data_IF_993962506023
#
_entry.id   IF_993962506023
#
_cell.length_a   1.000
_cell.length_b   1.000
_cell.length_c   1.000
_cell.angle_alpha   90.00
_cell.angle_beta   90.00
_cell.angle_gamma   90.00
#
_symmetry.space_group_name_H-M   'P 1'
#
loop_
_entity.id
_entity.type
_entity.pdbx_description
1 polymer ?
#
# COMPACT_ATOMS: atom_id res chain seq x y z
N UNK A 1 12.07 -9.17 9.05
CA UNK A 1 11.39 -8.08 10.16
C UNK A 1 11.84 -7.16 11.04
N UNK A 2 13.21 -7.87 11.20
CA UNK A 2 14.23 -6.87 12.33
C UNK A 2 14.47 -6.10 11.70
N UNK A 3 15.23 -5.95 10.52
CA UNK A 3 15.44 -4.53 9.87
C UNK A 3 15.09 -3.54 10.05
N UNK A 4 13.56 -3.59 9.98
CA UNK A 4 12.43 -2.52 10.08
C UNK A 4 12.62 -1.97 11.54
N UNK A 5 12.54 -2.88 12.25
CA UNK A 5 12.42 -2.12 13.41
C UNK A 5 14.03 -1.53 14.44
N UNK A 6 15.16 -1.69 13.47
CA UNK A 6 16.87 -1.55 14.10
C UNK A 6 17.18 -2.36 15.57
N UNK A 7 16.34 -4.06 15.39
CA UNK A 7 16.71 -4.78 16.53
C UNK A 7 18.15 -5.48 16.02
N UNK A 8 18.61 -5.84 17.35
CA UNK A 8 20.11 -7.01 17.19
C UNK A 8 18.94 -8.07 16.28
N UNK A 9 20.61 -8.26 15.50
CA UNK A 9 20.50 -9.45 14.40
C UNK A 9 21.29 -10.27 14.44
N UNK A 10 20.89 -11.95 14.74
CA UNK A 10 22.54 -12.85 14.78
C UNK A 10 21.86 -13.76 13.87
N UNK A 11 23.09 -13.86 13.42
CA UNK A 11 23.09 -14.73 12.05
C UNK A 11 24.10 -16.50 12.73
N UNK A 12 23.55 -17.66 12.89
CA UNK A 12 24.62 -19.01 13.05
C UNK A 12 24.67 -19.27 11.25
N UNK A 13 25.31 -18.94 10.72
CA UNK A 13 25.81 -19.92 9.33
C UNK A 13 27.00 -21.14 9.34
N UNK A 14 25.98 -22.09 9.69
CA UNK A 14 27.15 -23.24 9.58
C UNK A 14 28.38 -23.34 8.87
N UNK A 15 28.63 -22.30 7.86
CA UNK A 15 29.85 -22.56 7.48
C UNK A 15 31.36 -21.43 7.19
N UNK A 16 30.80 -20.96 8.40
CA UNK A 16 31.80 -19.93 8.72
C UNK A 16 32.35 -20.57 9.95
N UNK A 17 33.25 -21.03 10.27
CA UNK A 17 34.49 -21.72 11.66
C UNK A 17 33.61 -20.56 13.25
N UNK A 18 33.28 -20.97 14.32
CA UNK A 18 32.66 -20.61 14.99
C UNK A 18 32.20 -19.57 15.43
N UNK A 19 32.23 -18.66 14.32
CA UNK A 19 32.33 -17.03 13.97
C UNK A 19 30.72 -16.62 14.06
N UNK A 20 30.06 -16.52 15.44
CA UNK A 20 28.82 -16.21 15.30
C UNK A 20 28.54 -14.30 15.20
N UNK A 21 27.66 -14.05 13.40
CA UNK A 21 27.96 -12.44 13.51
C UNK A 21 26.80 -12.18 14.45
N UNK A 22 27.20 -10.80 14.94
CA UNK A 22 25.87 -10.36 15.84
C UNK A 22 25.92 -8.51 15.43
N UNK A 23 24.72 -8.34 14.90
CA UNK A 23 24.93 -7.29 14.00
C UNK A 23 23.60 -6.27 15.29
N UNK A 24 24.28 -5.49 15.97
CA UNK A 24 23.55 -4.76 17.11
C UNK A 24 22.04 -4.11 16.80
N UNK A 25 21.91 -3.08 15.66
CA UNK A 25 21.29 -2.40 15.05
C UNK A 25 21.27 -2.77 13.81
N UNK A 26 20.48 -3.38 13.09
CA UNK A 26 20.23 -3.46 11.89
C UNK A 26 19.09 -3.17 11.57
N UNK A 27 19.27 -2.19 10.58
CA UNK A 27 18.59 -0.98 9.86
C UNK A 27 18.77 -1.15 8.47
N UNK A 28 17.65 -1.46 7.83
CA UNK A 28 17.64 -1.67 6.26
C UNK A 28 16.66 -0.61 5.85
N UNK A 29 16.78 0.55 4.59
CA UNK A 29 16.02 0.93 3.68
C UNK A 29 15.67 0.51 2.40
N UNK A 30 14.51 0.33 2.19
CA UNK A 30 14.28 -0.49 1.11
C UNK A 30 13.57 1.06 0.01
N UNK A 31 13.99 1.04 -1.27
CA UNK A 31 13.09 2.17 -2.22
C UNK A 31 13.20 1.90 -3.49
N UNK A 32 12.59 1.70 -4.19
CA UNK A 32 11.99 1.53 -5.64
C UNK A 32 10.85 1.51 -6.34
N UNK A 33 11.01 1.11 -7.78
CA UNK A 33 9.55 1.16 -7.79
C UNK A 33 9.29 0.01 -8.28
N UNK A 34 7.92 -0.63 -8.32
CA UNK A 34 7.53 -2.02 -9.31
C UNK A 34 6.29 -1.38 -10.12
N UNK A 35 5.93 -2.40 -11.01
CA UNK A 35 5.34 -2.73 -12.01
C UNK A 35 3.89 -2.72 -11.14
N UNK A 36 2.45 -2.29 -11.22
CA UNK A 36 1.36 -2.50 -10.63
C UNK A 36 0.85 -4.23 -10.72
N UNK A 37 1.40 -4.85 -11.80
CA UNK A 37 0.68 -6.47 -11.67
C UNK A 37 1.39 -7.00 -11.14
N UNK A 38 2.91 -6.31 -11.28
CA UNK A 38 4.08 -7.90 -10.21
C UNK A 38 3.54 -7.27 -8.58
N UNK A 39 3.40 -6.21 -8.28
CA UNK A 39 2.85 -5.87 -6.94
C UNK A 39 1.81 -6.66 -6.77
N UNK A 40 0.42 -6.93 -7.27
CA UNK A 40 -0.98 -7.61 -7.08
C UNK A 40 -0.38 -9.33 -7.21
N UNK A 41 0.60 -9.54 -8.43
CA UNK A 41 0.60 -11.01 -8.28
C UNK A 41 1.88 -11.70 -7.28
N UNK A 42 2.80 -10.65 -6.49
CA UNK A 42 3.92 -11.31 -5.91
C UNK A 42 3.91 -10.99 -4.17
N UNK A 43 3.07 -9.43 -4.34
CA UNK A 43 3.73 -9.07 -2.84
C UNK A 43 1.84 -8.74 -2.02
N UNK A 44 1.25 -8.52 -3.05
CA UNK A 44 -0.77 -8.41 -2.54
C UNK A 44 -0.79 -9.79 -2.77
N UNK A 45 -0.60 -10.89 -3.18
CA UNK A 45 -1.27 -12.20 -2.82
C UNK A 45 -0.86 -13.20 -1.26
N UNK A 46 -0.02 -12.51 -1.06
CA UNK A 46 0.69 -13.20 0.09
C UNK A 46 0.11 -12.10 1.43
N UNK A 47 -0.38 -12.83 1.60
CA UNK A 47 -1.54 -12.31 3.03
C UNK A 47 -1.42 -12.46 4.57
N UNK A 48 -0.37 -12.78 4.73
CA UNK A 48 -0.04 -12.71 6.02
C UNK A 48 0.86 -12.82 7.13
N UNK A 49 2.28 -11.94 6.44
CA UNK A 49 2.78 -11.98 6.89
C UNK A 49 3.42 -10.12 7.85
N UNK A 50 2.63 -9.19 7.60
CA UNK A 50 2.72 -7.74 7.61
C UNK A 50 3.69 -6.81 6.90
N UNK A 51 4.23 -7.95 6.28
CA UNK A 51 5.51 -7.26 4.73
C UNK A 51 5.16 -6.35 4.53
N UNK A 52 3.89 -5.93 3.53
CA UNK A 52 3.26 -5.27 3.21
C UNK A 52 3.19 -3.60 3.96
N UNK A 53 2.56 -3.61 5.22
CA UNK A 53 2.27 -2.76 5.87
C UNK A 53 3.95 -2.78 6.37
N UNK A 54 4.62 -2.63 5.90
CA UNK A 54 6.08 -1.60 6.44
C UNK A 54 6.89 -1.15 5.23
N UNK A 55 5.80 -1.15 3.75
CA UNK A 55 6.35 0.00 3.27
C UNK A 55 4.94 1.00 2.97
N UNK A 56 5.55 2.08 2.74
CA UNK A 56 5.05 3.68 2.19
C UNK A 56 4.73 3.07 0.78
N UNK A 57 3.63 2.59 0.07
CA UNK A 57 3.11 2.72 -0.72
C UNK A 57 2.68 4.38 -1.50
N UNK A 58 3.34 4.64 -2.92
CA UNK A 58 2.96 5.52 -3.56
C UNK A 58 2.33 5.43 -5.01
N UNK A 59 1.40 5.93 -5.21
CA UNK A 59 0.62 5.92 -6.59
C UNK A 59 -0.21 7.06 -6.90
N UNK A 60 0.94 8.06 -7.51
CA UNK A 60 0.08 9.09 -7.63
C UNK A 60 -0.25 9.04 -8.98
N UNK A 61 -0.95 10.15 -9.17
CA UNK A 61 -2.29 10.05 -10.47
C UNK A 61 -1.08 10.52 -11.91
N UNK A 62 -1.58 10.09 -12.96
CA UNK A 62 -0.59 10.74 -14.02
C UNK A 62 -1.01 12.44 -14.30
N UNK A 63 0.09 12.95 -14.44
CA UNK A 63 0.28 14.19 -14.75
C UNK A 63 0.28 14.33 -16.08
N UNK A 64 0.22 15.31 -16.35
CA UNK A 64 0.66 15.45 -18.34
C UNK A 64 2.19 15.68 -18.02
N UNK A 65 3.10 15.23 -19.09
CA UNK A 65 4.62 15.56 -19.09
C UNK A 65 4.70 16.28 -19.32
N UNK A 66 5.82 16.84 -18.75
CA UNK A 66 6.37 18.60 -18.56
C UNK A 66 7.70 18.43 -19.55
N UNK A 67 8.15 19.14 -19.39
CA UNK A 67 9.62 19.56 -19.69
C UNK A 67 10.01 19.41 -19.20
N UNK A 68 11.70 18.48 -18.52
CA UNK A 68 12.40 19.07 -18.00
C UNK A 68 12.79 20.22 -17.47
N UNK A 69 13.00 21.11 -16.66
CA UNK A 69 13.60 22.45 -16.80
C UNK A 69 15.13 21.99 -16.05
N UNK A 70 16.59 22.68 -16.44
CA UNK A 70 17.65 22.14 -15.94
C UNK A 70 17.64 23.02 -15.07
N UNK A 71 17.80 22.85 -13.61
CA UNK A 71 18.14 23.63 -12.58
C UNK A 71 18.67 22.77 -12.06
N UNK A 72 20.10 24.35 -11.54
CA UNK A 72 21.26 23.35 -10.95
C UNK A 72 20.92 23.53 -9.18
N UNK A 73 21.66 21.87 -8.58
CA UNK A 73 20.97 22.21 -7.08
C UNK A 73 21.53 23.20 -6.10
N UNK A 74 20.73 23.81 -5.47
CA UNK A 74 21.54 24.39 -4.63
C UNK A 74 22.47 23.64 -3.83
N UNK A 75 23.16 25.28 -3.56
CA UNK A 75 23.88 25.26 -3.07
C UNK A 75 24.11 24.71 -1.27
N UNK A 76 23.33 24.74 -0.96
CA UNK A 76 22.85 24.22 0.57
C UNK A 76 22.96 23.03 0.79
N UNK A 77 21.84 22.35 -0.56
CA UNK A 77 21.55 21.01 -0.14
C UNK A 77 22.86 19.48 0.20
N UNK A 78 23.85 19.71 -0.70
CA UNK A 78 25.04 19.39 -0.42
C UNK A 78 25.16 19.83 0.88
N UNK A 79 25.75 20.82 1.34
CA UNK A 79 26.11 21.14 3.03
C UNK A 79 25.08 20.73 3.85
N UNK A 80 23.69 20.68 3.55
CA UNK A 80 22.83 19.34 4.30
C UNK A 80 22.70 17.99 4.62
N UNK A 81 23.52 17.83 3.66
CA UNK A 81 23.75 16.46 3.53
C UNK A 81 24.94 15.96 4.17
N UNK A 82 26.21 16.57 3.96
CA UNK A 82 27.29 16.53 4.90
C UNK A 82 26.84 16.66 6.65
N UNK A 83 26.34 17.94 6.79
CA UNK A 83 25.96 17.87 8.04
C UNK A 83 24.85 16.68 8.74
N UNK A 84 23.84 16.50 8.19
CA UNK A 84 23.44 14.64 8.80
C UNK A 84 24.06 13.46 8.28
N UNK A 85 25.36 13.88 7.55
CA UNK A 85 26.35 13.04 7.88
C UNK A 85 27.03 12.71 8.68
N UNK A 86 27.41 13.68 9.17
CA UNK A 86 28.21 13.95 10.79
C UNK A 86 27.48 13.40 11.71
N UNK A 87 26.28 12.82 11.78
CA UNK A 87 25.43 12.38 13.27
C UNK A 87 25.29 10.84 12.78
N UNK A 88 26.20 10.42 11.77
CA UNK A 88 26.40 8.87 11.32
C UNK A 88 27.49 8.45 11.12
N UNK A 89 28.60 8.84 12.09
CA UNK A 89 29.95 8.48 12.00
C UNK A 89 30.26 6.97 12.53
N UNK A 90 30.20 6.32 12.01
CA UNK A 90 30.51 4.64 11.93
C UNK A 90 31.50 4.50 12.35
N UNK A 91 32.55 5.68 12.30
CA UNK A 91 34.06 5.29 12.62
C UNK A 91 34.62 6.18 14.00
N UNK A 92 33.92 6.57 14.44
CA UNK A 92 33.51 6.80 15.96
C UNK A 92 34.16 5.52 16.92
N UNK A 93 35.65 5.33 17.12
CA UNK A 93 35.64 4.40 18.05
C UNK A 93 34.96 4.25 19.98
N UNK A 94 34.17 5.18 19.85
CA UNK A 94 33.21 5.17 20.95
C UNK A 94 31.61 4.16 20.80
N UNK A 95 32.37 2.95 20.96
CA UNK A 95 31.50 1.79 20.95
C UNK A 95 30.40 1.65 22.05
N UNK A 96 30.29 2.72 22.90
CA UNK A 96 29.46 2.97 23.85
C UNK A 96 28.29 4.44 23.48
N UNK A 97 28.03 4.97 21.83
CA UNK A 97 27.53 5.60 21.85
C UNK A 97 25.92 5.20 21.86
N UNK A 98 25.50 5.27 23.29
CA UNK A 98 23.94 5.03 23.71
C UNK A 98 23.70 5.43 22.53
N UNK A 99 22.37 4.65 21.80
CA UNK A 99 21.26 5.23 21.16
C UNK A 99 20.74 6.84 21.33
N UNK A 100 21.51 7.86 20.62
CA UNK A 100 20.43 8.87 21.08
C UNK A 100 19.59 9.03 20.61
N UNK A 101 18.48 9.30 21.85
CA UNK A 101 16.73 9.39 21.62
C UNK A 101 16.93 10.84 21.59
N UNK A 102 15.84 11.32 20.56
CA UNK A 102 15.41 12.46 20.71
C UNK A 102 13.96 12.79 21.47
N UNK A 103 13.45 13.09 22.64
CA UNK A 103 12.42 13.25 22.60
C UNK A 103 11.26 13.75 22.68
N UNK A 104 9.83 14.00 21.93
CA UNK A 104 9.22 15.15 21.70
C UNK A 104 9.05 16.02 23.24
N UNK A 105 9.05 16.74 22.61
CA UNK A 105 8.38 18.53 23.42
C UNK A 105 6.80 18.08 23.77
N UNK A 106 6.75 18.85 24.96
CA UNK A 106 5.58 18.64 25.72
C UNK A 106 4.34 18.94 25.11
N UNK A 107 4.48 19.54 23.75
CA UNK A 107 3.14 20.21 22.83
C UNK A 107 3.69 19.72 22.13
N UNK A 108 4.27 18.73 21.31
CA UNK A 108 4.71 17.66 20.37
C UNK A 108 3.83 16.03 21.15
N UNK A 109 4.38 15.80 22.04
CA UNK A 109 3.92 14.88 22.87
C UNK A 109 1.99 14.61 22.76
N UNK A 110 1.61 15.37 23.51
CA UNK A 110 0.49 15.86 23.71
C UNK A 110 -0.68 15.85 22.07
N UNK A 111 -0.17 16.62 21.33
CA UNK A 111 -0.72 16.49 20.10
C UNK A 111 -0.53 14.63 19.59
N UNK A 112 0.03 14.47 19.58
CA UNK A 112 0.97 12.75 18.81
C UNK A 112 -0.14 11.99 19.66
N UNK A 113 -0.03 12.20 21.37
CA UNK A 113 -0.93 11.29 21.82
C UNK A 113 -2.81 11.59 21.51
N UNK A 114 -3.26 12.74 21.09
CA UNK A 114 -3.98 12.95 20.90
C UNK A 114 -4.68 12.25 19.35
N UNK A 115 -3.71 12.72 18.51
CA UNK A 115 -3.87 11.89 17.31
C UNK A 115 -3.81 10.46 17.23
N UNK A 116 -3.00 9.71 17.78
CA UNK A 116 -2.59 8.27 18.27
C UNK A 116 -4.23 7.80 18.95
N UNK A 117 -4.72 8.19 19.66
CA UNK A 117 -5.48 7.54 20.52
C UNK A 117 -7.01 7.52 19.31
N UNK A 118 -7.33 8.76 18.40
CA UNK A 118 -7.95 8.67 17.70
C UNK A 118 -7.79 7.83 16.15
N UNK A 119 -6.36 7.70 16.02
CA UNK A 119 -5.93 7.16 14.58
C UNK A 119 -5.97 5.34 15.30
N UNK A 120 -6.03 4.72 16.41
CA UNK A 120 -6.31 3.42 17.36
C UNK A 120 -7.41 3.10 17.15
N UNK A 121 -8.66 4.01 17.51
CA UNK A 121 -9.74 3.53 16.94
C UNK A 121 -10.36 3.16 15.45
N UNK A 122 -9.76 4.29 14.57
CA UNK A 122 -9.68 4.44 13.20
C UNK A 122 -9.38 2.70 12.30
N UNK A 123 -8.23 2.36 13.32
CA UNK A 123 -7.34 0.86 13.15
C UNK A 123 -8.27 -0.50 13.22
N UNK A 124 -8.77 0.62 14.70
CA UNK A 124 -9.59 -0.80 14.73
C UNK A 124 -10.82 -1.19 14.31
N UNK A 125 -11.48 -0.32 13.75
CA UNK A 125 -12.84 -0.11 12.81
C UNK A 125 -12.62 -0.47 11.47
N UNK A 126 -11.34 -0.67 11.19
CA UNK A 126 -11.03 -1.35 9.85
C UNK A 126 -10.85 -2.84 9.52
N UNK A 127 -11.53 -3.33 8.69
CA UNK A 127 -11.68 -4.70 8.50
C UNK A 127 -11.23 -4.70 7.02
N UNK A 128 -10.18 -4.18 6.13
CA UNK A 128 -9.63 -4.26 4.90
C UNK A 128 -7.81 -5.01 5.00
N UNK A 129 -7.61 -5.10 4.87
CA UNK A 129 -5.91 -5.34 4.63
C UNK A 129 -5.51 -3.99 5.08
N UNK A 130 -6.05 -3.15 4.85
CA UNK A 130 -5.51 -1.63 5.17
C UNK A 130 -5.40 -1.49 7.05
N UNK A 131 -5.50 -2.13 7.55
CA UNK A 131 -5.61 -2.08 9.08
C UNK A 131 -4.27 -2.47 9.37
N UNK A 132 -3.68 -3.52 7.96
CA UNK A 132 -2.02 -3.93 8.91
C UNK A 132 -1.50 -2.28 9.05
N UNK A 133 -1.67 -1.44 7.44
CA UNK A 133 -1.02 -0.23 7.65
C UNK A 133 -1.06 0.41 8.87
N UNK A 134 -2.45 0.75 8.61
CA UNK A 134 -3.17 1.41 9.85
C UNK A 134 -2.64 1.26 11.33
N UNK A 135 -2.19 -0.06 11.98
CA UNK A 135 -1.42 -0.57 12.98
C UNK A 135 0.07 0.02 12.77
N UNK A 136 0.83 0.15 11.87
CA UNK A 136 2.05 0.80 11.91
C UNK A 136 2.11 2.26 11.90
N UNK A 137 0.65 2.83 12.07
CA UNK A 137 0.95 4.44 11.84
C UNK A 137 1.51 5.46 12.75
N UNK A 138 1.86 4.89 14.29
CA UNK A 138 2.29 5.44 14.98
C UNK A 138 3.72 5.84 14.98
N UNK A 139 4.46 4.73 14.38
CA UNK A 139 5.82 4.26 13.81
C UNK A 139 6.11 5.19 13.07
N UNK A 140 5.29 5.11 11.81
CA UNK A 140 5.49 5.96 10.84
C UNK A 140 5.75 7.39 10.99
N UNK A 141 4.55 8.37 11.80
CA UNK A 141 4.07 9.40 12.22
C UNK A 141 5.86 9.86 13.11
N UNK A 142 6.16 8.64 13.76
CA UNK A 142 7.54 9.36 14.63
C UNK A 142 8.68 9.09 14.32
N UNK A 143 8.70 8.37 13.15
CA UNK A 143 9.75 8.34 11.91
C UNK A 143 10.30 9.36 11.30
N UNK A 144 8.58 10.07 10.85
CA UNK A 144 8.68 11.08 9.51
C UNK A 144 8.63 12.39 10.53
N UNK A 145 8.58 12.56 11.60
CA UNK A 145 8.37 13.96 12.60
C UNK A 145 10.07 14.12 13.07
N UNK A 146 10.79 12.60 13.14
CA UNK A 146 11.92 13.32 13.62
C UNK A 146 13.39 13.10 12.28
N UNK A 147 12.61 12.87 11.16
CA UNK A 147 13.38 13.07 9.88
C UNK A 147 13.12 14.96 9.34
N UNK A 148 11.93 14.62 9.49
CA UNK A 148 11.77 16.39 9.43
C UNK A 148 12.46 17.30 10.19
N UNK A 149 12.61 16.73 11.79
CA UNK A 149 13.11 17.96 12.22
C UNK A 149 14.82 18.18 12.15
N UNK A 150 15.24 16.59 11.86
CA UNK A 150 16.87 16.33 11.47
C UNK A 150 17.08 16.99 9.67
N UNK A 151 15.84 17.46 8.73
CA UNK A 151 16.11 17.93 7.14
C UNK A 151 16.39 19.30 7.68
N UNK A 152 15.57 19.83 8.66
CA UNK A 152 15.14 21.30 8.94
C UNK A 152 16.18 21.88 9.30
N UNK A 153 16.44 21.16 11.06
CA UNK A 153 18.44 21.88 11.65
C UNK A 153 19.19 21.80 10.12
N UNK A 154 19.29 20.80 9.79
CA UNK A 154 20.31 20.31 8.64
C UNK A 154 20.66 21.35 7.45
N UNK A 155 19.22 21.97 7.07
CA UNK A 155 18.84 23.65 6.27
C UNK A 155 19.16 24.75 7.41
N UNK A 156 19.56 24.63 8.62
CA UNK A 156 19.35 26.02 9.43
C UNK A 156 20.89 26.07 9.91
N UNK A 157 20.81 27.22 10.18
CA UNK A 157 22.52 27.62 11.09
C UNK A 157 22.44 27.29 13.13
N UNK A 158 20.94 26.61 13.50
CA UNK A 158 20.69 26.25 14.70
C UNK A 158 21.96 25.19 15.49
N UNK A 159 22.05 25.13 16.74
CA UNK A 159 22.36 23.75 17.29
C UNK A 159 21.52 22.74 16.52
N UNK A 160 22.68 21.42 16.84
CA UNK A 160 21.26 20.29 17.08
C UNK A 160 20.03 20.09 17.87
N UNK A 161 19.08 19.29 16.92
CA UNK A 161 18.03 19.95 17.78
C UNK A 161 18.23 18.68 19.63
N UNK A 162 17.92 18.74 20.40
CA UNK A 162 17.55 17.75 21.54
C UNK A 162 16.21 17.52 21.98
N UNK A 163 15.06 17.53 21.65
CA UNK A 163 14.28 17.13 21.23
C UNK A 163 13.80 17.34 19.41
N UNK A 164 11.93 16.61 19.42
CA UNK A 164 11.06 16.93 17.89
C UNK A 164 10.15 17.73 18.50
N UNK A 165 10.37 19.11 17.17
CA UNK A 165 9.01 20.01 17.78
C UNK A 165 7.74 19.62 17.25
N UNK A 166 6.96 20.62 18.25
CA UNK A 166 5.47 20.56 17.56
C UNK A 166 5.33 20.16 16.36
N UNK A 167 5.58 21.26 15.00
CA UNK A 167 6.01 21.32 14.04
C UNK A 167 6.39 20.12 13.32
N UNK A 168 7.26 19.31 13.69
CA UNK A 168 7.71 18.20 12.86
C UNK A 168 6.66 17.22 12.80
N UNK A 169 5.80 17.18 14.53
CA UNK A 169 4.75 16.06 14.61
C UNK A 169 3.41 16.42 13.71
N UNK A 170 2.93 17.87 14.42
CA UNK A 170 2.25 18.09 13.32
C UNK A 170 2.04 17.81 11.66
N UNK A 171 3.26 18.13 10.99
CA UNK A 171 3.16 17.69 9.15
C UNK A 171 3.71 16.51 9.27
N UNK A 172 4.42 15.73 10.08
CA UNK A 172 4.19 14.37 10.33
C UNK A 172 3.12 13.55 10.16
N UNK A 173 2.15 14.21 11.09
CA UNK A 173 0.64 13.40 11.04
C UNK A 173 -0.26 13.70 9.72
N UNK A 174 -0.12 15.16 9.25
CA UNK A 174 -0.46 15.69 7.71
C UNK A 174 -0.21 14.86 6.59
N UNK A 175 1.09 14.76 6.80
CA UNK A 175 1.54 13.40 5.31
C UNK A 175 1.28 12.11 5.57
N UNK A 176 0.95 12.12 6.75
CA UNK A 176 0.33 10.27 6.87
C UNK A 176 -0.90 10.57 6.58
N UNK A 177 -1.62 11.25 7.24
CA UNK A 177 -3.53 11.30 7.25
C UNK A 177 -4.11 11.59 5.49
N UNK A 178 -2.91 12.97 4.99
CA UNK A 178 -3.52 13.49 3.81
C UNK A 178 -2.55 12.84 2.00
N UNK A 179 -1.97 12.73 2.55
CA UNK A 179 -1.18 11.73 1.48
C UNK A 179 -0.76 10.45 1.29
N UNK A 180 -0.40 9.63 2.49
CA UNK A 180 0.52 8.75 2.77
C UNK A 180 -0.66 7.23 2.82
N UNK A 181 -1.82 7.49 3.60
CA UNK A 181 -2.76 6.84 3.84
C UNK A 181 -3.32 6.59 2.48
N UNK A 182 -4.05 7.81 1.85
CA UNK A 182 -4.96 7.69 1.04
C UNK A 182 -3.98 6.73 -0.64
N UNK A 183 -2.62 7.28 -0.76
CA UNK A 183 -1.56 6.68 -1.38
C UNK A 183 -1.83 5.02 -1.14
N UNK A 184 -1.78 4.70 -0.08
CA UNK A 184 -1.50 3.43 0.67
C UNK A 184 -3.18 2.31 -0.11
N UNK A 185 -4.14 3.22 0.11
CA UNK A 185 -5.40 2.76 0.01
C UNK A 185 -5.85 2.28 -1.48
N UNK A 186 -5.31 3.33 -2.38
CA UNK A 186 -5.20 3.13 -3.55
C UNK A 186 -4.54 1.92 -4.12
N UNK A 187 -3.51 1.54 -3.58
CA UNK A 187 -2.65 0.51 -3.70
C UNK A 187 -3.24 -0.37 -3.48
N UNK A 188 -3.63 -0.67 -2.58
CA UNK A 188 -4.21 -1.85 -1.61
C UNK A 188 -5.74 -2.15 -2.17
N UNK A 189 -6.57 -0.84 -3.12
CA UNK A 189 -7.73 -1.14 -3.90
C UNK A 189 -7.54 -1.81 -5.10
N UNK A 190 -6.24 -1.60 -5.77
CA UNK A 190 -5.92 -2.05 -6.82
C UNK A 190 -6.03 -3.72 -6.67
N UNK A 191 -5.63 -4.39 -5.34
CA UNK A 191 -5.76 -6.01 -5.23
C UNK A 191 -7.44 -5.68 -5.40
N UNK A 192 -8.57 -5.46 -4.66
CA UNK A 192 -9.83 -6.01 -4.94
C UNK A 192 -10.40 -4.71 -5.90
N UNK A 193 -10.04 -4.54 -6.63
CA UNK A 193 -10.99 -3.90 -7.67
C UNK A 193 -11.00 -4.77 -8.94
N UNK A 194 -12.29 -4.83 -9.70
CA UNK A 194 -12.17 -6.27 -10.73
C UNK A 194 -11.92 -5.56 -11.73
N UNK A 195 -10.40 -4.74 -11.54
CA UNK A 195 -9.58 -4.15 -12.40
C UNK A 195 -8.35 -5.35 -12.99
N UNK A 196 -8.40 -6.23 -11.57
CA UNK A 196 -7.29 -7.05 -11.61
C UNK A 196 -7.65 -8.39 -12.27
N UNK A 197 -8.69 -8.91 -12.05
CA UNK A 197 -9.43 -9.82 -13.26
C UNK A 197 -9.67 -9.15 -14.30
N UNK A 198 -9.00 -9.42 -14.93
CA UNK A 198 -8.91 -8.89 -16.46
C UNK A 198 -10.49 -9.33 -17.55
N UNK A 199 -10.42 -11.05 -17.17
CA UNK A 199 -11.94 -11.65 -17.25
C UNK A 199 -13.03 -10.39 -16.50
N UNK A 200 -13.03 -10.62 -15.58
CA UNK A 200 -14.01 -10.20 -14.51
C UNK A 200 -14.65 -8.02 -15.14
N UNK A 201 -13.36 -7.94 -15.52
CA UNK A 201 -13.41 -5.86 -16.22
C UNK A 201 -14.08 -6.21 -17.65
N UNK A 202 -13.30 -7.07 -18.41
CA UNK A 202 -14.17 -7.73 -19.59
C UNK A 202 -15.14 -7.90 -19.80
N UNK A 203 -16.06 -8.61 -18.70
CA UNK A 203 -17.28 -8.90 -18.91
C UNK A 203 -18.21 -8.03 -18.17
N UNK A 204 -17.17 -7.15 -17.40
CA UNK A 204 -18.11 -6.05 -16.72
C UNK A 204 -18.64 -4.81 -17.74
N UNK A 205 -17.56 -4.22 -18.67
CA UNK A 205 -17.71 -4.06 -19.73
C UNK A 205 -18.87 -4.32 -20.98
N UNK A 206 -18.38 -5.47 -20.97
CA UNK A 206 -19.50 -6.11 -22.18
C UNK A 206 -21.12 -5.98 -21.45
N UNK A 207 -21.12 -5.99 -19.93
CA UNK A 207 -22.60 -5.83 -19.69
C UNK A 207 -22.81 -4.12 -19.80
N UNK A 208 -22.08 -3.69 -19.49
CA UNK A 208 -22.30 -2.11 -19.62
C UNK A 208 -22.63 -1.46 -20.78
N UNK A 209 -21.51 -2.34 -21.90
CA UNK A 209 -21.86 -1.71 -23.45
C UNK A 209 -23.53 -2.18 -23.88
N UNK A 210 -23.62 -3.45 -23.59
CA UNK A 210 -24.98 -3.96 -24.05
C UNK A 210 -25.75 -4.04 -23.17
N UNK A 211 -25.57 -3.75 -22.14
CA UNK A 211 -27.16 -3.70 -21.25
C UNK A 211 -28.14 -4.39 -21.24
N UNK A 212 -27.68 -5.95 -21.11
CA UNK A 212 -28.52 -7.45 -21.16
C UNK A 212 -29.33 -7.36 -19.74
N UNK A 213 -30.79 -7.45 -19.81
CA UNK A 213 -31.28 -8.05 -18.56
C UNK A 213 -30.75 -9.43 -17.71
N UNK A 214 -30.45 -9.76 -18.47
CA UNK A 214 -29.75 -11.45 -18.29
C UNK A 214 -28.98 -12.10 -19.51
N UNK A 215 -27.93 -12.87 -19.47
CA UNK A 215 -27.06 -13.62 -20.03
C UNK A 215 -26.94 -15.39 -19.44
N UNK A 216 -26.71 -16.03 -20.36
CA UNK A 216 -25.79 -17.36 -20.11
C UNK A 216 -24.24 -17.20 -20.63
N UNK A 217 -23.60 -17.67 -19.91
CA UNK A 217 -21.92 -17.86 -20.02
C UNK A 217 -21.79 -18.51 -21.27
N UNK A 218 -21.87 -19.42 -21.99
CA UNK A 218 -21.94 -19.96 -23.41
C UNK A 218 -22.24 -19.10 -23.92
N UNK A 219 -22.82 -18.02 -24.34
CA UNK A 219 -23.05 -17.15 -25.38
C UNK A 219 -21.86 -15.73 -25.27
N UNK A 220 -21.54 -15.60 -23.90
CA UNK A 220 -20.23 -14.67 -23.79
C UNK A 220 -19.09 -15.43 -24.42
N UNK A 221 -18.56 -16.68 -24.28
CA UNK A 221 -17.50 -17.42 -24.55
C UNK A 221 -17.80 -17.91 -25.97
N UNK A 222 -18.84 -18.54 -26.50
CA UNK A 222 -18.94 -18.92 -28.00
C UNK A 222 -18.96 -17.62 -28.73
N UNK A 223 -19.80 -16.75 -28.27
CA UNK A 223 -20.39 -15.91 -29.64
C UNK A 223 -20.00 -14.06 -28.80
N UNK A 224 -19.28 -13.90 -27.76
CA UNK A 224 -19.89 -12.54 -27.64
C UNK A 224 -17.96 -12.46 -28.21
N UNK A 225 -17.27 -13.02 -28.65
CA UNK A 225 -15.67 -12.48 -29.37
C UNK A 225 -14.87 -11.21 -27.77
N UNK A 226 -15.23 -11.71 -27.01
CA UNK A 226 -14.52 -10.74 -25.85
C UNK A 226 -13.22 -11.00 -25.45
N UNK A 227 -12.03 -10.27 -25.86
CA UNK A 227 -10.48 -10.38 -25.37
C UNK A 227 -10.78 -10.57 -23.81
N UNK A 228 -10.29 -12.23 -23.85
CA UNK A 228 -10.15 -12.66 -22.42
C UNK A 228 -10.99 -13.71 -21.90
N UNK A 229 -12.76 -13.85 -22.78
CA UNK A 229 -13.94 -14.60 -22.16
C UNK A 229 -13.75 -15.71 -23.22
N UNK A 230 -12.79 -16.17 -23.58
CA UNK A 230 -12.79 -17.36 -24.69
C UNK A 230 -13.01 -18.43 -24.34
N UNK A 231 -12.82 -18.79 -23.06
CA UNK A 231 -12.75 -20.25 -22.62
C UNK A 231 -13.61 -20.52 -21.47
N UNK A 232 -14.68 -21.29 -21.02
CA UNK A 232 -15.51 -21.28 -19.85
C UNK A 232 -14.76 -21.08 -18.65
N UNK A 233 -13.81 -21.67 -18.45
CA UNK A 233 -13.18 -21.27 -16.98
C UNK A 233 -12.81 -19.78 -17.25
N UNK A 234 -12.79 -18.99 -17.70
CA UNK A 234 -12.59 -17.56 -17.50
C UNK A 234 -14.11 -16.75 -17.46
N UNK A 235 -14.65 -17.04 -18.40
CA UNK A 235 -16.39 -16.55 -18.06
C UNK A 235 -16.81 -16.88 -16.95
N UNK A 236 -16.65 -18.23 -16.54
CA UNK A 236 -16.87 -18.77 -14.91
C UNK A 236 -16.68 -18.05 -13.48
N UNK A 237 -14.61 -17.85 -14.14
CA UNK A 237 -14.00 -16.99 -13.16
C UNK A 237 -14.89 -15.71 -13.11
N UNK A 238 -14.99 -14.89 -13.95
CA UNK A 238 -15.39 -13.61 -14.18
C UNK A 238 -17.40 -13.38 -13.73
N UNK A 239 -17.39 -14.34 -13.75
CA UNK A 239 -19.11 -14.34 -13.41
C UNK A 239 -19.18 -14.49 -11.87
N UNK A 240 -18.22 -15.57 -11.41
CA UNK A 240 -18.21 -15.55 -9.97
C UNK A 240 -17.07 -14.43 -9.33
N UNK A 241 -16.50 -13.67 -9.64
CA UNK A 241 -15.70 -12.36 -9.37
C UNK A 241 -16.78 -11.39 -9.28
N UNK A 242 -17.76 -11.14 -10.19
CA UNK A 242 -18.90 -10.36 -10.55
C UNK A 242 -20.17 -10.63 -9.46
N UNK A 243 -20.55 -12.00 -9.51
CA UNK A 243 -21.12 -12.17 -8.18
C UNK A 243 -20.81 -11.59 -6.78
N UNK A 244 -19.62 -12.00 -6.65
CA UNK A 244 -19.25 -11.18 -4.94
C UNK A 244 -19.05 -10.57 -5.17
N UNK A 245 -18.71 -9.48 -6.00
CA UNK A 245 -18.92 -7.71 -6.09
C UNK A 245 -20.16 -7.50 -5.96
N UNK A 246 -21.33 -8.23 -6.10
CA UNK A 246 -22.39 -7.30 -6.12
C UNK A 246 -23.41 -7.02 -7.32
N UNK A 247 -22.61 -7.70 -8.21
CA UNK A 247 -22.97 -7.17 -9.77
C UNK A 247 -24.04 -7.82 -10.55
N UNK A 248 -24.25 -9.59 -10.01
CA UNK A 248 -24.54 -10.20 -10.79
C UNK A 248 -25.56 -11.47 -9.64
N UNK A 249 -26.56 -11.93 -10.10
CA UNK A 249 -27.05 -12.54 -9.28
C UNK A 249 -27.26 -14.29 -10.70
N UNK A 250 -27.47 -15.31 -9.91
CA UNK A 250 -27.03 -16.44 -10.92
C UNK A 250 -28.65 -17.49 -10.06
N UNK A 251 -28.90 -17.57 -11.04
CA UNK A 251 -30.49 -19.13 -11.00
C UNK A 251 -29.97 -19.79 -11.97
N UNK A 252 -30.13 -20.97 -11.45
CA UNK A 252 -30.14 -22.37 -11.99
C UNK A 252 -31.52 -22.83 -12.44
N UNK A 253 -32.25 -23.29 -13.49
CA UNK A 253 -33.39 -23.66 -13.82
C UNK A 253 -33.28 -25.05 -14.97
N UNK A 254 -33.94 -26.19 -14.40
CA UNK A 254 -33.88 -27.23 -14.92
C UNK A 254 -34.80 -26.88 -16.17
N UNK A 255 -34.96 -27.37 -17.16
CA UNK A 255 -35.67 -27.23 -18.19
C UNK A 255 -35.78 -28.59 -19.07
N UNK A 256 -37.26 -29.62 -18.63
CA UNK A 256 -37.67 -30.62 -18.97
C UNK A 256 -37.53 -31.45 -17.81
N UNK A 257 -38.49 -32.50 -18.46
CA UNK A 257 -38.33 -33.87 -17.33
C UNK A 257 -37.19 -35.02 -17.48
N UNK A 258 -36.30 -34.50 -18.98
CA UNK A 258 -35.58 -35.43 -18.43
C UNK A 258 -33.72 -35.26 -18.35
N UNK A 259 -33.02 -36.05 -17.25
CA UNK A 259 -32.01 -35.64 -17.13
C UNK A 259 -30.80 -35.23 -17.80
N UNK A 260 -31.10 -33.85 -17.68
CA UNK A 260 -30.52 -32.79 -18.63
C UNK A 260 -29.49 -31.77 -17.52
N UNK A 261 -28.52 -31.25 -18.53
CA UNK A 261 -27.41 -30.46 -18.09
C UNK A 261 -28.21 -29.08 -17.21
N UNK A 262 -28.33 -28.83 -16.04
CA UNK A 262 -28.60 -27.43 -15.30
C UNK A 262 -28.04 -26.12 -16.45
N UNK A 263 -29.66 -25.33 -16.78
CA UNK A 263 -28.59 -24.32 -16.95
C UNK A 263 -28.60 -22.70 -16.00
N UNK A 264 -27.39 -22.52 -16.45
CA UNK A 264 -27.27 -21.25 -14.97
C UNK A 264 -27.66 -19.90 -15.92
N UNK A 265 -28.44 -19.29 -15.53
CA UNK A 265 -28.96 -17.92 -16.23
C UNK A 265 -28.96 -16.78 -15.32
N UNK A 266 -27.67 -15.73 -15.34
CA UNK A 266 -27.05 -14.37 -14.72
C UNK A 266 -27.62 -13.46 -14.81
N UNK A 267 -28.37 -12.61 -14.13
CA UNK A 267 -29.33 -11.36 -13.98
C UNK A 267 -28.17 -10.29 -13.13
N UNK A 268 -28.17 -9.45 -14.03
CA UNK A 268 -27.58 -8.08 -13.65
C UNK A 268 -28.73 -7.31 -12.90
N UNK A 269 -27.84 -6.70 -11.36
CA UNK A 269 -28.81 -5.60 -10.45
C UNK A 269 -28.82 -4.57 -11.38
N UNK A 270 -30.30 -3.96 -10.89
CA UNK A 270 -30.42 -3.01 -11.83
C UNK A 270 -29.70 -1.34 -11.49
N UNK A 271 -29.51 -1.44 -10.31
CA UNK A 271 -28.02 -0.51 -9.52
C UNK A 271 -26.87 -0.28 -10.39
N UNK A 272 -26.48 -1.02 -10.88
CA UNK A 272 -25.01 -1.49 -11.70
C UNK A 272 -25.30 -0.05 -12.94
N UNK A 273 -26.43 -0.21 -13.43
CA UNK A 273 -26.64 0.67 -14.42
C UNK A 273 -27.10 1.85 -13.92
N UNK A 274 -27.56 2.39 -12.92
CA UNK A 274 -27.56 4.04 -12.46
C UNK A 274 -26.23 4.47 -11.82
N UNK A 275 -25.65 3.41 -11.58
CA UNK A 275 -24.07 4.01 -11.03
C UNK A 275 -23.50 4.52 -12.65
N UNK A 276 -23.46 3.10 -13.58
CA UNK A 276 -22.69 4.03 -14.09
C UNK A 276 -23.07 4.93 -15.33
N UNK A 277 -24.27 5.56 -15.10
CA UNK A 277 -24.74 6.74 -15.63
C UNK A 277 -24.47 8.04 -15.17
N UNK A 278 -23.78 8.07 -14.14
CA UNK A 278 -23.21 8.85 -12.95
C UNK A 278 -21.53 8.83 -13.31
N UNK A 279 -20.88 8.49 -13.92
CA UNK A 279 -20.00 8.26 -14.59
C UNK A 279 -19.34 8.60 -16.02
#
# INVERSE_FOLDING_TARGET
>A
MEAFNGNKFVCNRVKFDDERLEIQNLLVSVFGTIQPQRLIDTVLSDRGDGFLARFLWVYPELKPAAIPQNMALPKNVLAAFEKLDSLLDPYSDNAEKQKKCLPLSIEAQQLFNTWYLAHLNKSQQEESILKYFLGKGQGYVLRLALLLELLWWADSEYPEPTEVSLEAVQMAIELYDTYLTPMCERVYNMYYSPSQNIEARALARWIIANKPSDFILRDIYNNGNIPHLRRKEQAEKAANKLIALGWLTCKSSRVGDTAGRTRKTYYIKQEVYELAENY
#
